data_IF_406469918072
#
_entry.id   IF_406469918072
#
_cell.length_a   1.000
_cell.length_b   1.000
_cell.length_c   1.000
_cell.angle_alpha   90.00
_cell.angle_beta   90.00
_cell.angle_gamma   90.00
#
_symmetry.space_group_name_H-M   'P 1'
#
loop_
_entity.id
_entity.type
_entity.pdbx_description
1 polymer ?
#
# COMPACT_ATOMS: atom_id res chain seq x y z
N UNK A 1 -24.31 -0.08 6.40
CA UNK A 1 -24.24 -0.88 5.93
C UNK A 1 -23.08 -1.01 6.19
N UNK A 2 -21.99 -2.66 6.28
CA UNK A 2 -20.87 -2.49 6.71
C UNK A 2 -19.99 -2.68 5.30
N UNK A 3 -18.94 -1.31 5.11
CA UNK A 3 -17.84 -1.49 4.43
C UNK A 3 -17.77 -3.18 4.10
N UNK A 4 -17.53 -3.44 2.34
CA UNK A 4 -17.17 -4.47 1.87
C UNK A 4 -15.76 -4.58 1.14
N UNK A 5 -15.04 -5.59 1.85
CA UNK A 5 -14.11 -5.93 1.00
C UNK A 5 -14.01 -6.23 -0.18
N UNK A 6 -13.47 -5.03 -1.70
CA UNK A 6 -13.50 -5.84 -2.94
C UNK A 6 -12.59 -6.16 -3.84
N UNK A 7 -11.43 -5.83 -2.72
CA UNK A 7 -10.07 -6.39 -3.49
C UNK A 7 -9.52 -7.01 -2.75
N UNK A 8 -8.68 -8.01 -2.66
CA UNK A 8 -7.57 -9.04 -0.99
C UNK A 8 -6.67 -9.41 -2.92
N UNK A 9 -6.07 -8.72 -2.57
CA UNK A 9 -4.97 -9.30 -3.39
C UNK A 9 -3.35 -9.36 -2.67
N UNK A 10 -2.44 -10.76 -3.35
CA UNK A 10 -1.09 -10.64 -2.95
C UNK A 10 -0.16 -11.24 -4.01
N UNK A 11 0.50 -10.10 -4.41
CA UNK A 11 1.57 -10.53 -5.32
C UNK A 11 2.88 -10.94 -5.42
N UNK A 12 3.18 -12.40 -5.20
CA UNK A 12 4.81 -12.78 -4.63
C UNK A 12 5.76 -11.69 -5.82
N UNK A 13 6.64 -11.60 -5.75
CA UNK A 13 7.80 -10.68 -6.76
C UNK A 13 8.81 -12.15 -6.58
N UNK A 14 9.68 -12.42 -7.51
CA UNK A 14 10.17 -13.58 -7.57
C UNK A 14 11.91 -12.84 -6.56
N UNK A 15 12.53 -14.26 -6.80
CA UNK A 15 14.07 -13.82 -6.01
C UNK A 15 14.78 -13.08 -6.58
N UNK A 16 15.08 -13.46 -7.56
CA UNK A 16 15.53 -12.88 -8.85
C UNK A 16 15.60 -11.35 -9.13
N UNK A 17 13.84 -10.71 -8.98
CA UNK A 17 13.82 -9.22 -9.49
C UNK A 17 13.39 -8.45 -7.97
N UNK A 18 14.12 -8.92 -7.32
CA UNK A 18 14.15 -8.19 -5.53
C UNK A 18 13.70 -8.73 -4.90
N UNK A 19 13.01 -9.96 -4.73
CA UNK A 19 12.29 -10.93 -3.77
C UNK A 19 10.88 -9.63 -2.78
N UNK A 20 9.95 -10.53 -1.99
CA UNK A 20 8.78 -9.60 -1.72
C UNK A 20 7.67 -9.89 -1.76
N UNK A 21 7.04 -9.03 -1.64
CA UNK A 21 5.61 -9.40 -1.89
C UNK A 21 4.73 -7.75 -2.16
N UNK A 22 3.33 -7.30 -3.15
CA UNK A 22 2.91 -6.50 -3.13
C UNK A 22 1.65 -6.93 -2.25
N UNK A 23 0.99 -6.54 -1.72
CA UNK A 23 -0.45 -6.15 -1.01
C UNK A 23 -1.49 -5.60 -1.32
N UNK A 24 -2.35 -5.76 -2.23
CA UNK A 24 -3.80 -4.43 -2.26
C UNK A 24 -5.20 -4.74 -1.89
N UNK A 25 -5.54 -4.49 -0.79
CA UNK A 25 -6.70 -4.65 -0.07
C UNK A 25 -7.56 -2.95 -0.35
N UNK A 26 -8.58 -3.53 -0.71
CA UNK A 26 -9.52 -2.40 -0.70
C UNK A 26 -10.85 -2.71 -0.34
N UNK A 27 -11.38 -1.78 0.34
CA UNK A 27 -12.60 -1.75 0.77
C UNK A 27 -13.86 -0.58 0.22
N UNK A 28 -14.97 -0.98 -0.36
CA UNK A 28 -16.12 0.11 -0.84
C UNK A 28 -17.51 0.03 -0.09
N UNK A 29 -18.02 1.06 0.43
CA UNK A 29 -19.20 0.74 0.47
C UNK A 29 -20.58 0.83 -0.12
N UNK A 30 -21.52 0.67 0.26
CA UNK A 30 -22.48 0.23 -1.05
C UNK A 30 -22.68 0.70 -2.24
N UNK A 31 -22.22 2.06 -1.80
CA UNK A 31 -22.78 3.04 -3.22
C UNK A 31 -21.04 2.67 -4.41
N UNK A 32 -20.06 1.70 -4.10
CA UNK A 32 -18.75 1.14 -4.71
C UNK A 32 -18.12 2.74 -4.06
N UNK A 33 -18.12 3.73 -3.48
CA UNK A 33 -17.17 4.74 -2.68
C UNK A 33 -15.86 3.47 -2.07
N UNK A 34 -14.75 3.96 -2.37
CA UNK A 34 -13.86 3.16 -1.54
C UNK A 34 -13.53 4.06 -0.11
N UNK A 35 -13.47 3.34 0.95
CA UNK A 35 -13.87 3.92 2.09
C UNK A 35 -12.16 3.41 2.64
N UNK A 36 -11.81 2.20 2.45
CA UNK A 36 -10.36 1.60 3.36
C UNK A 36 -9.57 0.94 2.25
N UNK A 37 -8.48 1.12 2.20
CA UNK A 37 -7.42 0.75 1.66
C UNK A 37 -6.09 0.56 2.54
N UNK A 38 -5.17 -0.52 1.72
CA UNK A 38 -4.15 -1.07 2.17
C UNK A 38 -3.60 -1.64 1.01
N UNK A 39 -2.35 -0.42 0.45
CA UNK A 39 -1.50 -0.75 -0.47
C UNK A 39 -0.14 -1.09 0.05
N UNK A 40 0.97 -2.29 0.29
CA UNK A 40 1.91 -2.66 0.21
C UNK A 40 3.25 -2.82 -0.60
N UNK A 41 4.30 -3.10 -0.41
CA UNK A 41 5.24 -3.88 -0.79
C UNK A 41 6.19 -3.60 -0.01
N UNK A 42 5.82 -5.29 0.43
CA UNK A 42 6.25 -5.71 2.15
C UNK A 42 8.30 -6.67 1.65
N UNK A 43 9.23 -6.80 2.08
CA UNK A 43 10.24 -7.09 1.74
C UNK A 43 11.22 -6.83 3.26
N UNK A 44 11.28 -7.95 3.85
CA UNK A 44 11.82 -8.10 5.37
C UNK A 44 13.26 -8.20 4.87
N UNK A 45 13.89 -8.52 3.58
CA UNK A 45 15.16 -8.25 3.51
C UNK A 45 15.72 -6.74 3.50
N UNK A 46 14.45 -5.75 2.95
CA UNK A 46 15.05 -4.42 2.76
C UNK A 46 14.57 -3.80 4.18
N UNK A 47 13.69 -3.61 5.16
CA UNK A 47 13.42 -3.54 5.87
C UNK A 47 12.70 -4.60 6.94
N UNK A 48 13.53 -4.34 8.57
CA UNK A 48 13.04 -5.06 9.51
C UNK A 48 11.94 -4.22 10.45
N UNK A 49 11.82 -2.88 10.48
CA UNK A 49 10.55 -2.20 10.65
C UNK A 49 8.80 -2.38 10.15
N UNK A 50 8.17 -2.14 10.81
CA UNK A 50 6.73 -2.07 9.94
C UNK A 50 6.39 -3.29 9.62
N UNK A 51 6.31 -4.58 10.00
CA UNK A 51 6.20 -5.88 9.96
C UNK A 51 7.03 -6.17 8.12
N UNK A 52 8.24 -5.72 8.32
CA UNK A 52 9.07 -5.79 6.89
C UNK A 52 8.38 -4.67 5.86
N UNK A 53 7.61 -3.73 5.91
CA UNK A 53 7.12 -2.70 5.09
C UNK A 53 8.11 -1.95 4.40
N UNK A 54 8.27 -1.79 3.56
CA UNK A 54 8.99 -1.11 2.56
C UNK A 54 8.68 0.38 2.56
N UNK A 55 7.63 0.39 1.41
CA UNK A 55 6.62 1.77 1.13
C UNK A 55 5.12 1.20 1.09
N UNK A 56 4.44 1.97 1.99
CA UNK A 56 2.93 1.61 1.99
C UNK A 56 2.14 3.17 1.70
N UNK A 57 0.95 2.83 1.59
CA UNK A 57 -0.55 3.99 1.60
C UNK A 57 -1.59 2.94 2.37
N UNK A 58 -2.09 3.44 3.26
CA UNK A 58 -3.56 3.07 4.01
C UNK A 58 -3.91 4.05 4.37
N UNK A 59 -5.00 3.59 4.93
CA UNK A 59 -6.13 4.97 5.71
C UNK A 59 -6.40 4.45 7.26
N UNK A 60 -5.51 3.08 7.51
CA UNK A 60 -6.14 2.49 8.70
C UNK A 60 -6.32 3.64 10.50
N UNK A 61 -5.64 4.15 10.02
CA UNK A 61 -5.29 4.88 11.12
C UNK A 61 -6.21 7.00 11.36
N UNK A 62 -7.43 6.56 10.32
CA UNK A 62 -8.52 7.73 10.57
C UNK A 62 -7.96 8.51 9.44
N UNK A 63 -6.64 8.61 8.96
CA UNK A 63 -6.00 9.97 8.38
C UNK A 63 -5.39 8.67 6.95
N UNK A 64 -5.33 9.54 5.70
CA UNK A 64 -4.23 9.08 4.68
C UNK A 64 -3.02 9.23 4.81
N UNK A 65 -1.94 8.38 5.12
CA UNK A 65 -0.98 8.06 4.84
C UNK A 65 0.13 7.09 4.51
N UNK A 66 1.20 7.83 4.14
CA UNK A 66 2.40 6.63 3.44
C UNK A 66 3.12 6.38 4.86
N UNK A 67 3.55 4.64 4.47
CA UNK A 67 4.71 4.05 5.19
C UNK A 67 5.91 3.94 4.43
N UNK A 68 6.75 4.99 4.61
CA UNK A 68 8.36 4.44 3.77
C UNK A 68 9.26 3.60 5.39
N UNK A 69 9.62 2.72 5.08
CA UNK A 69 10.75 2.05 6.41
C UNK A 69 10.57 2.39 8.03
N UNK A 70 9.17 2.14 7.92
CA UNK A 70 9.01 2.49 9.25
C UNK A 70 8.27 3.15 9.63
N UNK A 71 8.87 4.82 8.85
CA UNK A 71 8.17 6.09 9.07
C UNK A 71 6.58 6.21 8.59
N UNK A 72 6.18 7.05 9.22
CA UNK A 72 4.50 7.55 8.99
C UNK A 72 4.21 8.88 8.15
N UNK A 73 3.74 9.39 7.14
CA UNK A 73 3.84 10.79 6.46
C UNK A 73 2.67 10.66 6.10
N UNK A 74 1.54 11.84 6.57
CA UNK A 74 0.46 12.18 6.53
C UNK A 74 0.44 12.40 4.56
N UNK A 75 -0.46 11.82 3.64
CA UNK A 75 -0.57 12.18 2.25
C UNK A 75 -1.94 13.22 2.10
N UNK A 76 -1.96 14.01 1.62
CA UNK A 76 -3.08 14.70 0.47
C UNK A 76 -3.88 13.95 0.39
N UNK A 77 -5.13 13.47 0.25
CA UNK A 77 -6.20 12.33 -0.29
C UNK A 77 -6.99 13.24 -1.40
N UNK A 78 -6.92 13.07 -2.43
CA UNK A 78 -7.69 13.83 -3.55
C UNK A 78 -8.61 12.50 -4.24
N UNK A 79 -8.17 11.29 -4.24
CA UNK A 79 -8.81 10.17 -4.83
C UNK A 79 -8.20 9.11 -4.65
N UNK A 80 -8.93 7.62 -4.64
CA UNK A 80 -7.76 6.43 -4.52
C UNK A 80 -6.63 6.00 -5.92
N UNK A 81 -7.05 6.42 -6.90
CA UNK A 81 -6.81 6.61 -8.11
C UNK A 81 -5.39 6.73 -8.39
N UNK A 82 -5.43 8.20 -7.23
CA UNK A 82 -4.46 9.05 -7.25
C UNK A 82 -3.20 8.66 -6.05
N UNK A 83 -3.85 8.01 -4.77
CA UNK A 83 -2.88 6.90 -4.17
C UNK A 83 -2.47 5.85 -4.71
N UNK A 84 -3.04 4.85 -5.65
CA UNK A 84 -2.61 4.48 -6.53
C UNK A 84 -1.03 4.49 -7.65
N UNK A 85 -1.84 5.41 -8.30
CA UNK A 85 -0.39 6.44 -8.50
C UNK A 85 0.62 6.61 -7.76
N UNK A 86 0.52 7.22 -6.52
CA UNK A 86 1.70 7.57 -5.93
C UNK A 86 2.54 6.12 -5.80
N UNK A 87 2.33 5.34 -5.06
CA UNK A 87 2.46 3.82 -4.66
C UNK A 87 2.99 3.37 -5.57
N UNK A 88 2.56 3.08 -6.67
CA UNK A 88 3.38 2.81 -8.27
C UNK A 88 4.86 3.22 -8.41
N UNK A 89 4.31 4.49 -7.81
CA UNK A 89 5.67 5.54 -8.67
C UNK A 89 7.00 5.45 -7.50
N UNK A 90 6.93 5.70 -6.28
CA UNK A 90 7.59 5.32 -5.45
C UNK A 90 7.69 3.72 -5.15
N UNK A 91 7.42 2.48 -5.41
CA UNK A 91 7.49 1.39 -5.29
C UNK A 91 8.44 1.03 -6.85
N UNK A 92 8.25 1.88 -7.77
CA UNK A 92 9.12 1.85 -9.12
C UNK A 92 10.25 2.33 -8.96
N UNK A 93 10.46 3.60 -7.99
CA UNK A 93 11.57 4.11 -7.92
C UNK A 93 12.53 3.78 -6.80
N UNK A 94 11.87 2.47 -6.05
CA UNK A 94 12.75 2.22 -5.35
C UNK A 94 13.55 0.62 -6.12
N UNK A 95 13.18 0.73 -7.12
CA UNK A 95 13.81 -0.85 -8.24
C UNK A 95 14.96 -0.20 -9.14
N UNK A 96 14.93 1.07 -9.43
CA UNK A 96 15.83 1.95 -9.74
C UNK A 96 17.34 2.34 -9.17
N UNK A 97 17.05 2.04 -7.71
CA UNK A 97 18.38 2.56 -6.89
C UNK A 97 18.98 1.22 -6.40
#
# INVERSE_FOLDING_TARGET
MADKKIIDEIHKIANRRGNGQLRREIWADQYGKITRYNLAYINHRLSQGDNGRVIGYDNAHGFHHRHYLGGIEPVDFISFDQIEDCFQKDWTSLRRS
#
